data_IF_182702863170
#
_entry.id   IF_182702863170
#
_cell.length_a   1.000
_cell.length_b   1.000
_cell.length_c   1.000
_cell.angle_alpha   90.00
_cell.angle_beta   90.00
_cell.angle_gamma   90.00
#
_symmetry.space_group_name_H-M   'P 1'
#
loop_
_entity.id
_entity.type
_entity.pdbx_description
1 polymer ?
#
# COMPACT_ATOMS: atom_id res chain seq x y z
N UNK A 1 -20.14 -5.77 10.97
CA UNK A 1 -19.03 -5.73 10.25
C UNK A 1 -18.14 -7.13 10.47
N UNK A 2 -18.51 -8.06 10.57
CA UNK A 2 -17.25 -9.10 10.94
C UNK A 2 -16.24 -9.44 9.65
N UNK A 3 -17.31 -9.20 8.60
CA UNK A 3 -17.05 -10.36 7.26
C UNK A 3 -15.59 -9.00 6.54
N UNK A 4 -15.71 -7.98 6.83
CA UNK A 4 -14.67 -7.00 6.96
C UNK A 4 -13.32 -6.98 7.43
N UNK A 5 -13.15 -6.98 8.61
CA UNK A 5 -12.62 -7.75 9.66
C UNK A 5 -11.90 -9.14 9.26
N UNK A 6 -12.52 -9.76 8.72
CA UNK A 6 -12.08 -11.51 8.16
C UNK A 6 -10.95 -11.08 6.78
N UNK A 7 -12.00 -10.68 5.91
CA UNK A 7 -11.33 -9.82 4.65
C UNK A 7 -9.93 -9.26 4.99
N UNK A 8 -9.53 -8.64 5.84
CA UNK A 8 -8.54 -7.93 6.54
C UNK A 8 -8.09 -8.60 7.20
N UNK A 9 -7.84 -9.17 7.90
CA UNK A 9 -7.18 -10.71 8.40
C UNK A 9 -6.63 -11.13 7.58
N UNK A 10 -7.26 -11.61 6.38
CA UNK A 10 -6.36 -12.81 5.31
C UNK A 10 -4.94 -12.24 5.03
N UNK A 11 -4.65 -10.49 5.30
CA UNK A 11 -3.70 -9.83 4.62
C UNK A 11 -2.68 -10.32 5.32
N UNK A 12 -2.84 -10.91 7.02
CA UNK A 12 -1.85 -11.44 7.75
C UNK A 12 -1.45 -13.11 7.84
N UNK A 13 -2.56 -13.76 7.38
CA UNK A 13 -2.50 -15.04 7.03
C UNK A 13 -2.66 -15.87 6.22
N UNK A 14 -2.54 -15.50 4.99
CA UNK A 14 -2.67 -16.02 4.06
C UNK A 14 -1.69 -15.37 2.79
N UNK A 15 -0.92 -15.77 1.93
CA UNK A 15 -0.12 -15.44 0.72
C UNK A 15 -1.18 -15.09 -0.11
N UNK A 16 -0.87 -13.77 -0.30
CA UNK A 16 -1.95 -13.25 -1.88
C UNK A 16 -1.52 -13.52 -3.14
N UNK A 17 -2.29 -14.21 -4.26
CA UNK A 17 -2.02 -14.86 -5.02
C UNK A 17 -0.82 -14.10 -6.35
N UNK A 18 0.22 -13.96 -6.63
CA UNK A 18 0.67 -13.31 -7.91
C UNK A 18 -0.23 -12.32 -8.82
N UNK A 19 -1.34 -12.94 -9.01
CA UNK A 19 -2.33 -12.30 -9.90
C UNK A 19 -3.25 -11.19 -9.64
N UNK A 20 -3.43 -11.65 -8.50
CA UNK A 20 -4.09 -10.46 -7.14
C UNK A 20 -3.49 -9.49 -7.04
N UNK A 21 -1.88 -9.67 -6.60
CA UNK A 21 -0.67 -8.37 -6.80
C UNK A 21 -0.73 -7.83 -7.86
N UNK A 22 -0.55 -8.49 -9.21
CA UNK A 22 -0.70 -7.24 -9.89
C UNK A 22 -1.46 -6.94 -10.45
N UNK A 23 -2.88 -7.38 -10.28
CA UNK A 23 -4.22 -6.77 -10.35
C UNK A 23 -4.51 -5.07 -9.65
N UNK A 24 -3.79 -5.26 -8.27
CA UNK A 24 -4.03 -4.23 -7.10
C UNK A 24 -2.83 -3.38 -8.11
N UNK A 25 -1.80 -3.81 -7.90
CA UNK A 25 -1.00 -2.79 -8.64
C UNK A 25 -1.21 -1.74 -9.87
N UNK A 26 -1.87 -2.69 -10.80
CA UNK A 26 -2.19 -2.09 -11.90
C UNK A 26 -3.55 -0.89 -11.74
N UNK A 27 -4.54 -1.71 -10.77
CA UNK A 27 -5.65 -0.86 -10.56
C UNK A 27 -5.13 0.33 -9.82
N UNK A 28 -4.07 0.44 -8.89
CA UNK A 28 -3.52 1.50 -7.82
C UNK A 28 -2.52 2.76 -8.74
N UNK A 29 -1.73 2.19 -9.71
CA UNK A 29 -1.22 2.76 -11.14
C UNK A 29 -1.72 3.46 -12.01
N UNK A 30 -3.27 2.70 -11.80
CA UNK A 30 -4.30 3.65 -13.26
C UNK A 30 -4.79 4.68 -12.23
N UNK A 31 -5.16 4.53 -11.13
CA UNK A 31 -5.67 5.72 -10.32
C UNK A 31 -5.09 6.61 -10.28
N UNK A 32 -3.56 6.85 -9.95
CA UNK A 32 -2.78 7.79 -10.27
C UNK A 32 -2.19 8.00 -11.50
N UNK A 33 -2.42 7.99 -12.28
CA UNK A 33 -2.17 8.92 -13.95
C UNK A 33 -3.55 8.91 -14.03
N UNK A 34 -5.00 8.86 -14.26
CA UNK A 34 -6.06 8.99 -14.43
C UNK A 34 -6.36 10.65 -13.57
N UNK A 35 -5.85 10.33 -12.24
CA UNK A 35 -6.31 11.75 -11.23
C UNK A 35 -5.19 13.04 -12.46
N UNK A 36 -4.45 12.56 -13.08
CA UNK A 36 -3.75 13.89 -13.89
C UNK A 36 -4.70 14.19 -14.89
N UNK A 37 -5.38 14.07 -15.13
CA UNK A 37 -6.68 14.42 -16.26
C UNK A 37 -7.64 15.70 -15.39
N UNK A 38 -7.80 15.57 -14.23
CA UNK A 38 -8.29 16.89 -13.67
C UNK A 38 -7.18 17.92 -12.69
N UNK A 39 -6.80 19.72 -13.39
CA UNK A 39 -5.73 20.29 -12.98
C UNK A 39 -5.96 20.52 -11.93
N UNK A 40 -7.57 20.41 -11.15
CA UNK A 40 -8.24 20.63 -9.65
C UNK A 40 -7.23 19.62 -8.84
N UNK A 41 -7.34 18.37 -9.32
CA UNK A 41 -7.08 17.60 -8.35
C UNK A 41 -5.07 17.58 -8.15
N UNK A 42 -4.49 17.69 -9.35
CA UNK A 42 -3.43 17.88 -9.77
C UNK A 42 -2.40 18.69 -8.86
N UNK A 43 -3.17 20.49 -8.54
CA UNK A 43 -2.23 21.37 -7.90
C UNK A 43 -2.77 21.07 -6.26
N UNK A 44 -4.02 20.24 -5.94
CA UNK A 44 -4.26 19.65 -4.33
C UNK A 44 -3.28 18.86 -4.54
N UNK A 45 -2.75 17.79 -4.83
CA UNK A 45 -1.84 16.83 -5.21
C UNK A 45 -0.60 17.37 -5.09
N UNK A 46 -0.59 18.48 -5.83
CA UNK A 46 1.17 19.41 -5.42
C UNK A 46 1.17 19.82 -4.47
N UNK A 47 0.55 20.67 -3.94
CA UNK A 47 -0.01 21.56 -3.03
C UNK A 47 0.84 20.16 -1.46
N UNK A 48 -0.07 19.10 -1.52
CA UNK A 48 0.20 18.10 -0.54
C UNK A 48 1.56 17.68 -0.29
N UNK A 49 2.07 17.44 -1.74
CA UNK A 49 3.38 16.76 -1.89
C UNK A 49 4.48 17.89 -1.82
N UNK A 50 4.55 18.85 -1.55
CA UNK A 50 5.12 20.06 -1.28
C UNK A 50 5.50 20.24 0.24
N UNK A 51 4.04 20.18 0.88
CA UNK A 51 4.09 20.28 2.16
C UNK A 51 4.34 19.00 3.59
N UNK A 52 4.57 17.70 1.98
CA UNK A 52 4.83 16.24 2.95
C UNK A 52 6.33 16.09 2.97
N UNK A 53 7.03 16.05 1.80
CA UNK A 53 7.99 16.20 1.07
C UNK A 53 8.93 16.97 0.59
N UNK A 54 8.61 18.20 0.76
CA UNK A 54 9.57 19.53 0.06
C UNK A 54 9.48 19.54 -1.16
N UNK A 55 8.88 18.39 -2.15
CA UNK A 55 9.47 18.39 -3.49
C UNK A 55 7.65 18.28 -4.23
N UNK A 56 7.87 18.14 -5.35
CA UNK A 56 7.21 17.20 -6.58
C UNK A 56 7.64 16.24 -6.61
N UNK A 57 6.57 15.04 -5.87
CA UNK A 57 7.08 13.31 -6.24
C UNK A 57 6.71 13.22 -8.01
N UNK A 58 7.58 12.63 -8.92
CA UNK A 58 6.79 12.50 -10.05
C UNK A 58 5.99 10.81 -10.14
N UNK A 59 4.74 10.89 -11.02
CA UNK A 59 4.31 10.03 -11.22
C UNK A 59 4.86 8.83 -11.29
N UNK A 60 5.76 8.98 -12.08
CA UNK A 60 6.67 8.09 -13.24
C UNK A 60 7.81 7.47 -11.26
N UNK A 61 8.10 8.23 -10.68
CA UNK A 61 8.95 7.42 -9.57
C UNK A 61 7.86 6.45 -8.80
N UNK A 62 6.23 6.72 -8.41
CA UNK A 62 5.58 6.54 -7.78
C UNK A 62 5.12 5.13 -8.17
N UNK A 63 4.76 5.27 -9.51
CA UNK A 63 4.88 3.60 -9.92
C UNK A 63 5.82 3.07 -10.31
N UNK A 64 7.34 2.91 -10.06
CA UNK A 64 8.60 2.51 -9.61
C UNK A 64 8.44 1.78 -8.49
N UNK A 65 8.24 2.75 -7.86
CA UNK A 65 7.56 2.24 -6.11
C UNK A 65 6.40 1.32 -5.72
N UNK A 66 5.80 1.27 -6.44
CA UNK A 66 4.66 0.59 -6.19
C UNK A 66 5.35 -0.79 -7.30
N UNK A 67 5.77 -0.96 -8.20
CA UNK A 67 6.49 -1.91 -8.95
C UNK A 67 7.07 -2.81 -8.04
N UNK A 68 8.22 -2.30 -7.07
CA UNK A 68 9.12 -2.73 -6.23
C UNK A 68 8.28 -3.46 -4.97
N UNK A 69 6.74 -3.29 -5.06
CA UNK A 69 5.81 -4.29 -3.68
C UNK A 69 5.69 -5.72 -3.57
N UNK A 70 6.50 -6.39 -3.02
CA UNK A 70 6.28 -8.01 -3.57
C UNK A 70 5.44 -8.59 -2.22
N UNK A 71 5.04 -9.19 -2.52
CA UNK A 71 4.21 -10.19 -1.41
C UNK A 71 4.49 -9.87 -0.02
N UNK A 72 5.79 -10.56 0.34
CA UNK A 72 6.60 -10.04 1.57
C UNK A 72 6.31 -9.15 2.45
N UNK A 73 6.33 -7.66 1.66
CA UNK A 73 6.40 -6.44 1.47
C UNK A 73 4.80 -6.43 2.30
N UNK A 74 3.76 -6.74 1.64
CA UNK A 74 2.27 -6.39 1.93
C UNK A 74 2.05 -7.50 3.71
N UNK A 75 2.41 -8.48 3.37
CA UNK A 75 2.51 -9.78 4.61
C UNK A 75 3.32 -8.46 6.07
N UNK A 76 4.33 -8.28 5.43
CA UNK A 76 5.13 -7.25 7.02
C UNK A 76 4.20 -6.59 7.26
N UNK A 77 3.22 -5.52 6.21
CA UNK A 77 2.84 -4.58 6.66
C UNK A 77 1.82 -4.72 6.88
N UNK A 78 0.93 -5.54 6.85
CA UNK A 78 0.05 -5.91 7.58
C UNK A 78 0.20 -6.53 8.81
N UNK A 79 1.37 -7.19 8.97
CA UNK A 79 1.64 -7.60 10.53
C UNK A 79 2.08 -6.52 11.32
N UNK A 80 3.14 -5.22 10.80
CA UNK A 80 2.99 -4.22 11.24
C UNK A 80 1.45 -3.12 12.02
N UNK A 81 0.80 -3.38 10.99
CA UNK A 81 -0.62 -2.50 11.17
C UNK A 81 -1.72 -2.82 12.32
N UNK A 82 -1.74 -4.25 11.90
CA UNK A 82 -3.18 -4.56 12.03
C UNK A 82 -2.59 -5.77 13.47
N UNK A 83 -1.48 -6.02 14.12
CA UNK A 83 -0.88 -6.44 15.13
C UNK A 83 -0.64 -5.19 16.43
N UNK A 84 -1.69 -5.60 17.45
CA UNK A 84 -1.30 -5.22 18.66
C UNK A 84 0.39 -4.70 19.30
N UNK A 85 0.36 -3.49 19.62
CA UNK A 85 1.61 -2.78 19.85
C UNK A 85 2.41 -3.55 20.88
N UNK A 86 1.25 -4.14 21.89
CA UNK A 86 1.93 -4.79 23.17
C UNK A 86 2.40 -6.01 22.95
N UNK A 87 2.61 -6.68 21.89
CA UNK A 87 3.58 -7.69 21.90
C UNK A 87 4.30 -8.13 21.17
N UNK A 88 5.17 -6.23 20.80
CA UNK A 88 6.25 -5.84 19.65
C UNK A 88 7.01 -6.51 19.96
N UNK A 89 7.75 -7.11 21.65
CA UNK A 89 8.61 -6.81 22.27
C UNK A 89 9.38 -8.22 21.78
N UNK A 90 8.56 -9.74 21.71
CA UNK A 90 8.63 -10.97 21.93
C UNK A 90 8.00 -11.55 20.37
N UNK A 91 8.89 -12.29 20.00
CA UNK A 91 8.78 -12.71 18.44
C UNK A 91 8.66 -12.51 17.44
N UNK A 92 9.36 -12.52 16.55
CA UNK A 92 9.29 -13.08 15.01
C UNK A 92 7.98 -13.51 14.73
N UNK A 93 7.43 -12.24 13.22
CA UNK A 93 6.19 -12.65 13.21
C UNK A 93 6.67 -14.12 12.47
N UNK A 94 5.48 -15.25 13.02
CA UNK A 94 5.72 -16.28 12.94
C UNK A 94 6.30 -17.05 11.83
N UNK A 95 6.99 -17.74 11.41
CA UNK A 95 7.56 -18.84 10.64
C UNK A 95 6.55 -20.09 11.37
N UNK A 96 5.50 -19.53 10.02
CA UNK A 96 4.46 -21.14 9.34
C UNK A 96 4.08 -20.73 8.03
#
# INVERSE_FOLDING_TARGET
MPHLVHQLSLLLYSQIPKTELMRAKNQLKSSLVMALESRSVEVEDLGRQVLVHNRKVPVSEMCDKIDEVDQKAISRVGCSYFWPRAKQESHSCLHR
#
